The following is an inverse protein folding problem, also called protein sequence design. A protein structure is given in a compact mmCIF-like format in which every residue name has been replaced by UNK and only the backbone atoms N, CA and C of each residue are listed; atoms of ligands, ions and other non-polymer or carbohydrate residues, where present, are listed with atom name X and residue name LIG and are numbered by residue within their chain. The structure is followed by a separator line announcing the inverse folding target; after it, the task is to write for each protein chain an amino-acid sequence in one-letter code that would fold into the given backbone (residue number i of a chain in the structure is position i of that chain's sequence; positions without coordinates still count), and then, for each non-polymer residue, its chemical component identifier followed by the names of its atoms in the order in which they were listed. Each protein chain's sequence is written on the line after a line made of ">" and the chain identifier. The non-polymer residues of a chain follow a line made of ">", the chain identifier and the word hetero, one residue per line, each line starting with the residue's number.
data_IF_719653601973
#
_entry.id   IF_719653601973
#
_cell.length_a   1.000
_cell.length_b   1.000
_cell.length_c   1.000
_cell.angle_alpha   90.00
_cell.angle_beta   90.00
_cell.angle_gamma   90.00
#
_symmetry.space_group_name_H-M   'P 1'
#
loop_
_entity.id
_entity.type
_entity.pdbx_description
1 polymer ?
#
# COMPACT_ATOMS: atom_id res chain seq x y z
N UNK A 1 -3.83 -25.06 2.22
CA UNK A 1 -4.69 -24.16 2.26
C UNK A 1 -4.77 -23.01 1.24
N UNK A 2 -3.61 -22.35 0.62
CA UNK A 2 -3.44 -21.44 -0.44
C UNK A 2 -3.51 -21.63 -2.01
N UNK A 3 -4.45 -23.37 -2.23
CA UNK A 3 -4.24 -23.98 -3.84
C UNK A 3 -6.25 -24.11 -3.92
N UNK A 4 -6.58 -23.18 -3.07
CA UNK A 4 -8.34 -22.83 -3.92
C UNK A 4 -8.88 -21.51 -3.12
N UNK A 5 -9.17 -21.01 -4.44
CA UNK A 5 -9.89 -19.43 -4.25
C UNK A 5 -11.27 -19.59 -3.40
N UNK A 6 -11.79 -21.11 -2.21
CA UNK A 6 -12.53 -20.83 -1.72
C UNK A 6 -12.53 -20.64 -0.60
N UNK A 7 -11.11 -20.77 -0.11
CA UNK A 7 -10.77 -20.61 0.77
C UNK A 7 -9.87 -19.11 1.49
N UNK A 8 -10.32 -18.37 0.24
CA UNK A 8 -10.03 -16.41 0.81
C UNK A 8 -10.88 -15.93 2.33
N UNK A 9 -12.17 -15.90 2.14
CA UNK A 9 -12.53 -15.56 3.74
C UNK A 9 -12.13 -16.06 4.90
N UNK A 10 -11.30 -17.62 4.76
CA UNK A 10 -11.05 -17.75 5.77
C UNK A 10 -9.37 -17.15 5.96
N UNK A 11 -8.76 -16.67 5.33
CA UNK A 11 -7.98 -15.55 4.98
C UNK A 11 -8.31 -14.49 6.22
N UNK A 12 -8.97 -13.58 6.38
CA UNK A 12 -9.40 -12.82 7.37
C UNK A 12 -9.93 -13.28 8.70
N UNK A 13 -9.97 -14.33 9.02
CA UNK A 13 -10.10 -14.86 10.34
C UNK A 13 -9.12 -15.30 11.05
N UNK A 14 -8.20 -16.00 10.13
CA UNK A 14 -6.78 -16.85 10.44
C UNK A 14 -5.95 -16.83 10.31
N UNK A 15 -4.67 -16.55 11.04
CA UNK A 15 -3.30 -16.30 10.72
C UNK A 15 -2.41 -17.44 10.85
N UNK A 16 -3.29 -18.96 11.01
CA UNK A 16 -2.25 -19.88 10.90
C UNK A 16 -1.66 -20.42 9.38
N UNK A 17 -2.71 -19.64 8.14
CA UNK A 17 -2.55 -19.53 6.75
C UNK A 17 -1.20 -19.28 6.51
N UNK A 18 -0.51 -17.85 7.04
CA UNK A 18 0.53 -17.72 6.31
C UNK A 18 1.46 -18.16 7.05
N UNK A 19 2.42 -18.89 8.25
CA UNK A 19 3.21 -19.92 8.31
C UNK A 19 2.68 -21.43 9.41
N UNK A 20 2.97 -22.28 9.21
CA UNK A 20 2.71 -23.27 9.80
C UNK A 20 3.93 -23.11 11.18
N UNK A 21 5.02 -22.44 11.43
CA UNK A 21 5.42 -22.08 12.45
C UNK A 21 4.65 -21.16 13.77
N UNK A 22 3.93 -21.18 14.52
CA UNK A 22 3.54 -20.51 15.46
C UNK A 22 3.99 -18.54 15.64
N UNK A 23 5.94 -18.61 15.68
CA UNK A 23 6.95 -18.19 15.78
C UNK A 23 6.46 -16.62 14.26
N UNK A 24 6.12 -17.54 13.08
CA UNK A 24 5.94 -17.04 12.35
C UNK A 24 4.75 -16.54 11.54
N UNK A 25 3.65 -16.95 12.40
CA UNK A 25 1.92 -16.25 12.13
C UNK A 25 1.93 -14.70 11.81
N UNK A 26 1.65 -13.97 11.31
CA UNK A 26 1.66 -12.63 10.66
C UNK A 26 0.19 -12.91 9.97
N UNK A 27 -0.48 -11.71 10.27
CA UNK A 27 -1.90 -11.55 9.69
C UNK A 27 -1.34 -10.45 8.73
N UNK A 28 -1.76 -11.32 7.58
CA UNK A 28 -1.28 -10.40 6.08
C UNK A 28 -2.44 -11.22 5.23
N UNK A 29 -3.61 -11.07 4.82
CA UNK A 29 -4.63 -11.57 4.47
C UNK A 29 -4.65 -11.49 2.81
N UNK A 30 -3.92 -10.15 2.37
CA UNK A 30 -3.95 -9.34 1.10
C UNK A 30 -2.85 -10.68 0.43
N UNK A 31 -2.23 -10.37 0.97
CA UNK A 31 -0.97 -11.01 0.19
C UNK A 31 -1.34 -12.72 -0.26
N UNK A 32 -2.22 -13.51 0.99
CA UNK A 32 -2.80 -14.91 0.88
C UNK A 32 -3.80 -14.90 -0.27
N UNK A 33 -4.30 -13.79 -0.48
CA UNK A 33 -5.22 -13.41 -1.57
C UNK A 33 -4.80 -13.49 -2.41
N UNK A 34 -3.61 -13.11 -2.93
CA UNK A 34 -2.91 -12.32 -4.19
C UNK A 34 -1.87 -13.88 -4.52
N UNK A 35 -1.59 -14.78 -3.66
CA UNK A 35 -1.01 -16.09 -4.17
C UNK A 35 -2.37 -16.86 -4.31
N UNK A 36 -3.49 -17.23 -3.56
CA UNK A 36 -4.70 -17.80 -3.96
C UNK A 36 -4.94 -17.54 -5.37
N UNK A 37 -5.03 -16.04 -5.55
CA UNK A 37 -5.27 -16.02 -7.30
C UNK A 37 -4.02 -16.23 -8.30
N UNK A 38 -2.66 -16.60 -7.65
CA UNK A 38 -1.89 -16.53 -8.87
C UNK A 38 -1.77 -18.34 -9.15
N UNK A 39 -2.34 -18.96 -7.79
CA UNK A 39 -2.10 -20.34 -7.81
C UNK A 39 -3.61 -20.81 -9.20
N UNK A 40 -4.35 -19.82 -8.64
CA UNK A 40 -5.56 -20.03 -9.81
C UNK A 40 -5.03 -19.90 -10.49
N UNK A 41 -4.65 -19.23 -11.61
CA UNK A 41 -3.96 -19.29 -13.23
C UNK A 41 -3.25 -20.27 -13.14
N UNK A 42 -1.81 -20.15 -12.33
CA UNK A 42 -0.61 -20.70 -12.98
C UNK A 42 -0.26 -22.20 -12.36
N UNK A 43 -0.66 -22.28 -10.94
CA UNK A 43 -0.31 -23.29 -9.94
C UNK A 43 1.05 -22.74 -9.01
N UNK A 44 1.84 -23.91 -9.39
CA UNK A 44 3.15 -23.66 -8.60
C UNK A 44 4.22 -23.76 -9.46
N UNK A 45 3.88 -22.29 -10.91
CA UNK A 45 5.11 -21.78 -11.58
C UNK A 45 5.66 -20.72 -11.21
N UNK A 46 6.61 -20.95 -10.77
CA UNK A 46 7.49 -19.97 -9.93
C UNK A 46 7.31 -18.96 -10.76
N UNK A 47 7.88 -18.98 -12.12
CA UNK A 47 7.82 -17.90 -13.28
C UNK A 47 6.37 -16.91 -12.87
N UNK A 48 5.25 -17.49 -13.14
CA UNK A 48 4.29 -16.78 -12.97
C UNK A 48 4.16 -15.60 -11.88
N UNK A 49 4.95 -15.82 -10.69
CA UNK A 49 4.88 -15.36 -9.40
C UNK A 49 5.67 -14.26 -9.65
N UNK A 50 6.90 -14.23 -9.79
CA UNK A 50 8.02 -13.45 -10.52
C UNK A 50 7.40 -12.44 -11.64
N UNK A 51 6.55 -13.14 -12.45
CA UNK A 51 5.78 -11.64 -13.68
C UNK A 51 4.65 -10.32 -12.18
N UNK A 52 4.00 -11.24 -12.01
CA UNK A 52 3.20 -10.35 -10.70
C UNK A 52 3.89 -9.71 -10.04
N UNK A 53 5.21 -9.61 -8.97
CA UNK A 53 5.80 -8.98 -8.16
C UNK A 53 6.56 -7.45 -9.10
N UNK A 54 7.19 -8.36 -10.63
CA UNK A 54 7.27 -7.32 -11.02
C UNK A 54 6.43 -6.14 -11.97
N UNK A 55 5.56 -6.62 -12.46
CA UNK A 55 4.29 -5.90 -12.32
C UNK A 55 3.93 -4.93 -11.52
N UNK A 56 3.79 -5.39 -10.12
CA UNK A 56 3.70 -4.42 -9.16
C UNK A 56 4.84 -3.42 -8.98
N UNK A 57 5.76 -3.94 -8.99
CA UNK A 57 6.93 -2.96 -8.76
C UNK A 57 7.14 -2.19 -10.07
N UNK A 58 6.89 -2.61 -10.95
CA UNK A 58 6.69 -1.61 -12.06
C UNK A 58 5.83 -0.54 -11.90
N UNK A 59 4.49 -0.64 -11.34
CA UNK A 59 3.26 -0.19 -10.96
C UNK A 59 3.83 1.31 -9.56
N UNK A 60 4.30 0.45 -8.46
CA UNK A 60 4.81 1.07 -7.81
C UNK A 60 6.14 2.43 -8.38
N UNK A 61 6.76 2.09 -9.19
CA UNK A 61 8.06 2.81 -9.70
C UNK A 61 6.89 4.05 -10.46
N UNK A 62 5.95 4.09 -11.10
CA UNK A 62 5.19 4.79 -11.64
C UNK A 62 4.56 5.73 -10.68
N UNK A 63 3.95 5.43 -9.69
CA UNK A 63 3.23 5.88 -8.26
C UNK A 63 4.48 6.82 -7.88
N UNK A 64 5.83 6.30 -7.89
CA UNK A 64 6.88 6.89 -7.17
C UNK A 64 6.56 8.18 -8.20
N UNK A 65 6.85 8.05 -9.20
CA UNK A 65 6.48 9.08 -10.60
C UNK A 65 5.62 10.26 -10.55
N UNK A 66 4.51 9.80 -9.90
CA UNK A 66 2.96 10.01 -9.91
C UNK A 66 3.28 11.29 -8.48
N UNK A 67 4.13 10.66 -7.41
CA UNK A 67 3.64 11.11 -6.18
C UNK A 67 4.66 12.21 -6.06
N UNK A 68 6.05 12.04 -6.99
CA UNK A 68 7.09 13.15 -7.33
C UNK A 68 6.30 14.22 -7.59
N UNK A 69 5.62 14.27 -8.84
CA UNK A 69 4.96 15.19 -9.29
C UNK A 69 4.44 16.39 -8.53
N UNK A 70 3.76 16.01 -7.25
CA UNK A 70 3.16 16.48 -6.63
C UNK A 70 4.10 17.49 -5.64
N UNK A 71 5.21 17.40 -5.65
CA UNK A 71 6.54 18.26 -5.11
C UNK A 71 7.89 18.61 -5.81
N UNK A 72 7.77 17.82 -7.15
CA UNK A 72 9.10 18.52 -8.02
C UNK A 72 8.74 19.24 -8.66
N UNK A 73 8.97 19.97 -9.42
CA UNK A 73 8.91 20.62 -10.31
C UNK A 73 9.41 19.91 -11.89
N UNK A 74 8.76 20.27 -13.37
CA UNK A 74 9.14 19.69 -14.49
C UNK A 74 9.00 18.23 -14.72
N UNK A 75 10.02 17.69 -15.66
CA UNK A 75 9.54 16.26 -15.92
C UNK A 75 10.89 15.11 -15.35
N UNK A 76 11.47 16.09 -16.04
CA UNK A 76 13.10 15.27 -15.24
C UNK A 76 12.99 14.55 -13.67
N UNK A 77 13.26 15.83 -12.75
CA UNK A 77 12.96 15.10 -11.47
C UNK A 77 11.91 14.01 -10.64
N UNK A 78 10.93 14.42 -11.34
CA UNK A 78 10.04 12.56 -10.55
C UNK A 78 10.54 11.43 -11.51
N UNK A 79 10.93 11.45 -13.16
CA UNK A 79 11.73 10.75 -13.71
C UNK A 79 12.47 9.79 -13.26
N UNK A 80 13.51 10.62 -12.40
CA UNK A 80 14.60 10.42 -12.26
C UNK A 80 14.57 9.39 -10.50
N UNK A 81 13.64 10.03 -10.26
CA UNK A 81 13.45 9.26 -8.56
C UNK A 81 12.53 7.94 -8.95
N UNK A 82 11.51 7.84 -9.60
CA UNK A 82 10.87 6.59 -10.04
C UNK A 82 12.03 5.30 -10.70
N UNK A 83 13.05 6.10 -11.49
CA UNK A 83 14.00 5.27 -12.35
C UNK A 83 15.00 4.32 -11.06
N UNK A 84 15.46 5.60 -10.00
CA UNK A 84 16.14 5.46 -8.98
C UNK A 84 15.21 4.06 -8.05
N UNK A 85 14.00 4.30 -7.78
CA UNK A 85 13.12 3.32 -7.27
C UNK A 85 12.75 1.92 -7.52
N UNK A 86 13.44 2.02 -9.54
CA UNK A 86 12.81 0.99 -10.10
C UNK A 86 14.15 -0.05 -10.47
N UNK A 87 15.46 0.66 -10.53
CA UNK A 87 16.32 0.39 -10.48
C UNK A 87 17.55 0.31 -9.39
N UNK A 88 16.84 0.52 -8.17
CA UNK A 88 18.06 0.20 -6.62
C UNK A 88 18.15 -0.88 -6.35
N UNK A 89 19.23 -1.21 -6.08
CA UNK A 89 19.50 -2.98 -5.74
C UNK A 89 18.78 -3.14 -4.58
N UNK A 90 18.52 -2.27 -3.33
CA UNK A 90 17.53 -2.52 -2.64
C UNK A 90 16.42 -2.86 -2.49
N UNK A 91 15.66 -3.14 -3.76
CA UNK A 91 14.67 -3.53 -4.38
C UNK A 91 14.28 -4.52 -5.20
N UNK A 92 15.58 -5.10 -5.67
CA UNK A 92 15.56 -6.87 -5.97
C UNK A 92 15.24 -7.81 -5.37
N UNK A 93 15.50 -7.68 -3.94
CA UNK A 93 14.82 -8.43 -2.89
C UNK A 93 13.21 -8.90 -3.18
N UNK A 94 12.66 -7.74 -3.67
CA UNK A 94 11.29 -7.35 -3.71
C UNK A 94 10.79 -7.83 -5.09
N UNK A 95 11.28 -7.75 -6.23
CA UNK A 95 11.21 -8.64 -7.33
C UNK A 95 11.61 -9.96 -7.06
N UNK A 96 12.77 -10.60 -6.11
CA UNK A 96 13.49 -11.85 -6.93
C UNK A 96 12.72 -12.74 -5.66
N UNK A 97 12.77 -12.12 -4.67
CA UNK A 97 11.94 -13.28 -3.56
C UNK A 97 10.32 -13.01 -3.34
N UNK A 98 9.47 -14.47 -3.64
CA UNK A 98 8.41 -14.59 -3.85
C UNK A 98 7.69 -13.90 -2.37
N UNK A 99 8.33 -14.23 -1.42
CA UNK A 99 7.52 -13.80 -0.12
C UNK A 99 7.53 -12.24 0.34
N UNK A 100 8.19 -11.42 -0.70
CA UNK A 100 8.36 -10.12 -0.20
C UNK A 100 6.98 -9.68 -0.83
N UNK A 101 6.44 -10.06 -1.67
CA UNK A 101 5.10 -9.67 -1.81
C UNK A 101 4.78 -8.73 -1.30
N UNK A 102 4.71 -8.71 -0.31
CA UNK A 102 3.69 -8.27 0.98
C UNK A 102 4.36 -6.53 1.29
N UNK A 103 5.86 -6.55 0.51
CA UNK A 103 6.23 -5.29 1.04
C UNK A 103 5.76 -4.80 -0.36
N UNK A 104 6.02 -4.73 -1.61
CA UNK A 104 5.01 -4.43 -3.01
C UNK A 104 3.54 -4.00 -3.24
N UNK A 105 2.92 -5.38 -2.01
CA UNK A 105 1.48 -4.98 -2.11
C UNK A 105 1.38 -3.48 -1.03
N UNK A 106 2.00 -3.66 -0.22
CA UNK A 106 1.95 -2.58 0.92
C UNK A 106 2.15 -1.36 0.35
N UNK A 107 3.32 -1.41 -0.24
CA UNK A 107 3.53 -0.21 -0.86
C UNK A 107 2.90 0.51 -2.49
N UNK A 108 2.49 -0.28 -2.84
CA UNK A 108 0.88 -0.18 -3.93
C UNK A 108 0.22 0.76 -2.98
N UNK A 109 -0.53 -0.23 -2.14
CA UNK A 109 -1.95 0.11 -1.46
C UNK A 109 -1.45 1.89 -0.64
N UNK A 110 -0.33 2.12 -0.08
CA UNK A 110 0.25 2.73 0.58
C UNK A 110 0.43 4.11 -0.20
N UNK A 111 0.92 3.82 -1.64
CA UNK A 111 1.17 5.45 -2.19
C UNK A 111 -0.02 5.49 -2.93
N UNK A 112 -1.00 5.06 -3.32
CA UNK A 112 -2.19 5.07 -4.09
C UNK A 112 -2.82 5.80 -3.35
N UNK A 113 -2.71 5.66 -1.80
CA UNK A 113 -3.55 6.17 -0.48
C UNK A 113 -3.81 7.49 -0.19
N UNK A 114 -1.90 7.57 -0.08
CA UNK A 114 -0.92 8.84 -0.23
C UNK A 114 -1.44 9.99 -1.52
N UNK A 115 -1.30 9.12 -2.57
CA UNK A 115 -1.67 10.15 -3.73
C UNK A 115 -3.40 10.30 -4.06
N UNK A 116 -4.30 9.46 -3.57
CA UNK A 116 -5.32 10.12 -3.59
C UNK A 116 -5.99 11.02 -2.48
N UNK A 117 -5.60 11.01 -1.28
CA UNK A 117 -5.05 12.02 -0.59
C UNK A 117 -4.72 12.98 -1.10
N UNK A 118 -3.77 13.11 -1.42
CA UNK A 118 -2.88 14.40 -1.99
C UNK A 118 -4.00 15.25 -3.37
N UNK A 119 -4.46 14.53 -3.47
CA UNK A 119 -5.14 14.48 -4.98
C UNK A 119 -6.64 15.70 -4.31
N UNK A 120 -7.09 14.56 -3.43
CA UNK A 120 -8.42 15.16 -2.69
C UNK A 120 -8.12 16.65 -2.24
N UNK A 121 -6.72 16.78 -1.45
CA UNK A 121 -6.84 18.07 -1.03
C UNK A 121 -6.53 18.95 -1.75
N UNK A 122 -6.00 18.79 -3.33
CA UNK A 122 -5.71 19.64 -4.37
C UNK A 122 -7.00 20.17 -4.87
N UNK A 123 -7.90 19.29 -4.95
CA UNK A 123 -8.79 19.82 -5.85
C UNK A 123 -9.60 20.91 -5.22
N UNK A 124 -10.66 21.69 -6.05
CA UNK A 124 -11.02 23.00 -5.57
C UNK A 124 -11.67 22.87 -4.59
N UNK A 125 -13.03 21.40 -5.15
CA UNK A 125 -14.15 20.92 -4.07
C UNK A 125 -13.27 19.78 -3.17
N UNK A 126 -13.79 19.51 -1.96
CA UNK A 126 -13.70 18.34 -1.00
C UNK A 126 -14.22 17.08 -1.89
N UNK A 127 -13.38 16.09 -2.69
CA UNK A 127 -13.59 14.80 -3.58
C UNK A 127 -13.75 13.71 -2.36
N UNK A 128 -14.81 13.41 -2.40
CA UNK A 128 -15.30 12.32 -1.38
C UNK A 128 -14.74 10.60 -2.23
N UNK A 129 -14.96 11.16 -3.30
CA UNK A 129 -14.76 9.42 -3.84
C UNK A 129 -13.11 9.60 -4.18
N UNK A 130 -11.96 10.13 -3.92
CA UNK A 130 -11.13 9.94 -3.90
C UNK A 130 -10.09 10.05 -2.20
N UNK A 131 -10.89 10.53 -1.38
CA UNK A 131 -11.30 10.14 0.07
C UNK A 131 -11.36 9.00 0.99
N UNK A 132 -12.56 8.26 -0.42
CA UNK A 132 -13.43 7.15 -0.34
C UNK A 132 -11.95 6.34 -0.43
N UNK A 133 -11.51 6.74 -1.79
CA UNK A 133 -10.25 5.42 -2.79
C UNK A 133 -8.52 5.46 -1.58
N UNK A 134 -8.86 6.59 -1.14
CA UNK A 134 -7.62 6.58 -0.05
C UNK A 134 -7.69 5.54 1.04
N UNK A 135 -8.81 5.56 1.97
CA UNK A 135 -9.16 5.18 2.75
C UNK A 135 -9.07 3.17 2.79
N UNK A 136 -9.55 2.97 1.18
CA UNK A 136 -9.78 1.88 0.94
C UNK A 136 -7.97 1.24 0.62
N UNK A 137 -7.53 1.92 0.06
CA UNK A 137 -5.91 1.64 -0.24
C UNK A 137 -5.53 1.80 1.09
N UNK A 138 -5.79 2.51 2.00
CA UNK A 138 -4.89 2.39 3.46
C UNK A 138 -5.17 1.23 4.12
N UNK A 139 -6.72 0.63 4.05
CA UNK A 139 -7.25 -0.65 4.71
C UNK A 139 -6.18 -1.33 4.01
N UNK A 140 -5.98 -1.36 2.32
CA UNK A 140 -5.58 -2.41 1.52
C UNK A 140 -4.00 -2.86 2.38
N UNK A 141 -3.74 -1.64 2.36
CA UNK A 141 -2.13 -1.64 2.93
C UNK A 141 -1.66 -2.09 4.11
N UNK A 142 -2.75 -1.76 5.11
CA UNK A 142 -2.39 -2.65 6.23
C UNK A 142 -2.84 -3.76 6.47
N UNK A 143 -3.36 -4.42 5.48
CA UNK A 143 -3.66 -5.82 5.31
C UNK A 143 -2.54 -6.66 4.77
N UNK A 144 -1.42 -5.52 3.87
CA UNK A 144 -0.47 -6.19 3.20
C UNK A 144 0.54 -6.32 4.38
N UNK A 145 1.11 -5.29 5.38
CA UNK A 145 1.49 -5.04 6.37
C UNK A 145 1.25 -4.42 7.12
N UNK A 146 1.89 -4.28 8.17
CA UNK A 146 1.61 -3.32 9.48
C UNK A 146 2.27 -2.27 9.62
N UNK A 147 3.39 -2.25 8.62
CA UNK A 147 4.43 -0.72 8.55
C UNK A 147 3.24 0.35 7.99
N UNK A 148 2.30 0.04 7.19
CA UNK A 148 1.23 0.97 6.67
C UNK A 148 0.83 1.82 7.99
N UNK A 149 0.88 1.77 8.64
CA UNK A 149 0.29 2.50 9.73
C UNK A 149 1.00 3.94 10.08
N UNK A 150 2.49 3.62 9.49
CA UNK A 150 3.05 5.18 9.05
C UNK A 150 2.83 6.20 8.41
N UNK A 151 1.77 5.81 7.33
CA UNK A 151 1.05 6.35 6.52
C UNK A 151 0.12 8.30 7.35
N UNK A 152 -0.46 7.67 8.30
CA UNK A 152 -0.76 8.57 8.96
C UNK A 152 0.43 9.91 9.92
N UNK A 153 1.12 9.26 10.44
CA UNK A 153 1.96 10.34 10.69
C UNK A 153 2.67 11.26 9.08
N UNK A 154 2.74 10.38 8.55
CA UNK A 154 3.43 10.88 7.07
C UNK A 154 2.46 12.05 6.64
N UNK A 155 0.70 11.31 6.59
CA UNK A 155 -0.20 12.56 6.22
C UNK A 155 -0.34 13.14 7.05
N UNK A 156 -0.43 13.62 8.71
CA UNK A 156 0.02 14.71 9.48
C UNK A 156 0.81 15.75 8.96
N UNK A 157 2.20 15.52 8.61
CA UNK A 157 3.41 15.69 8.38
C UNK A 157 2.85 16.85 7.09
N UNK A 158 2.52 15.91 6.06
CA UNK A 158 2.05 16.76 4.76
C UNK A 158 0.81 17.25 4.82
N UNK A 159 0.17 17.34 5.80
CA UNK A 159 -1.27 18.27 5.74
C UNK A 159 -0.54 19.50 6.62
N UNK A 160 0.89 19.51 7.40
CA UNK A 160 1.56 21.07 8.05
C UNK A 160 2.08 21.15 7.14
N UNK A 161 2.78 20.82 6.26
CA UNK A 161 3.78 21.47 5.71
C UNK A 161 3.60 21.76 4.49
N UNK A 162 2.96 21.33 3.77
CA UNK A 162 2.38 20.98 2.53
C UNK A 162 1.24 21.73 2.25
N UNK A 163 -0.15 21.16 2.39
CA UNK A 163 -1.21 21.43 1.80
C UNK A 163 -2.18 22.42 2.71
N UNK A 164 -1.70 23.23 4.17
CA UNK A 164 -2.78 23.78 4.79
C UNK A 164 -1.77 24.71 5.41
N UNK A 165 -1.05 25.41 5.06
CA UNK A 165 -0.47 26.40 5.88
C UNK A 165 -1.77 26.97 7.26
N UNK A 166 -2.95 27.03 6.77
CA UNK A 166 -4.01 27.78 7.63
C UNK A 166 -5.34 26.89 7.82
N UNK A 167 -4.99 25.49 8.50
CA UNK A 167 -6.56 24.95 8.47
C UNK A 167 -6.27 24.36 9.77
N UNK A 168 -7.48 25.18 10.21
CA UNK A 168 -7.68 24.85 12.04
C UNK A 168 -7.53 23.71 12.72
N UNK A 169 -6.12 23.15 13.62
CA UNK A 169 -6.10 21.93 14.12
C UNK A 169 -7.71 21.23 14.50
N UNK A 170 -8.41 21.73 13.92
CA UNK A 170 -10.28 20.62 14.66
C UNK A 170 -10.37 20.12 12.83
N UNK A 171 -9.92 21.43 12.22
CA UNK A 171 -10.12 20.86 10.58
C UNK A 171 -9.75 19.03 10.22
N UNK A 172 -7.50 19.52 10.58
CA UNK A 172 -6.65 18.48 10.60
C UNK A 172 -7.34 17.62 11.26
N UNK A 173 -7.48 17.65 12.76
CA UNK A 173 -8.26 16.36 13.17
C UNK A 173 -9.15 15.15 12.41
N UNK A 174 -10.38 16.38 11.90
CA UNK A 174 -11.44 15.67 11.26
C UNK A 174 -11.06 14.89 10.16
N UNK A 175 -9.88 15.42 9.54
CA UNK A 175 -9.33 14.84 8.01
C UNK A 175 -8.34 13.24 8.42
N UNK A 176 -8.16 13.67 9.34
CA UNK A 176 -6.93 12.36 10.07
C UNK A 176 -7.69 11.29 10.53
N UNK A 177 -9.27 11.57 11.45
CA UNK A 177 -9.86 10.68 11.95
C UNK A 177 -9.78 9.48 11.78
N UNK A 178 -10.45 9.38 10.38
CA UNK A 178 -10.65 8.31 9.89
C UNK A 178 -9.66 7.18 9.69
N UNK A 179 -8.38 7.61 8.77
CA UNK A 179 -7.20 6.95 9.10
C UNK A 179 -6.69 6.68 10.42
N UNK A 180 -6.85 7.09 11.46
CA UNK A 180 -6.32 7.30 12.78
C UNK A 180 -7.11 6.27 13.62
N UNK A 181 -8.68 5.93 12.97
CA UNK A 181 -9.24 4.70 13.53
C UNK A 181 -9.40 3.63 12.61
N UNK A 182 -8.89 3.57 11.49
CA UNK A 182 -8.55 2.54 10.76
C UNK A 182 -7.13 1.43 11.13
N UNK A 183 -6.19 2.89 11.96
CA UNK A 183 -4.79 2.18 11.74
C UNK A 183 -5.29 1.66 13.42
N UNK A 184 -6.06 1.99 14.22
CA UNK A 184 -6.18 1.48 15.82
C UNK A 184 -6.89 0.15 15.76
N UNK A 185 -7.97 0.32 15.00
CA UNK A 185 -8.41 -1.01 14.80
C UNK A 185 -7.70 -1.89 14.62
N UNK A 186 -7.04 -1.81 13.74
CA UNK A 186 -5.59 -2.84 13.19
C UNK A 186 -5.15 -3.22 13.82
N UNK A 187 -4.49 -2.19 14.17
CA UNK A 187 -3.28 -2.35 16.01
C UNK A 187 -3.75 -3.22 17.24
N UNK A 188 -5.06 -2.90 17.21
CA UNK A 188 -6.00 -3.57 18.80
C UNK A 188 -6.69 -5.31 18.61
N UNK A 189 -7.17 -4.99 17.35
CA UNK A 189 -7.68 -6.04 16.52
C UNK A 189 -6.59 -7.30 16.21
#
# INVERSE_FOLDING_TARGET
>A
HLRSVENIPQFFYRTDFFSADPRGRMYRPLVLVSYAFNYGLDKLQVESYHWVNMGVHALNSALVIAVGRLFLSGLWPPLVAGLIFALHPINSEVVNYISSRSESLCALFFLTSFLCYAYARRAERWSVPLMGTSLLAFAGALLGKSVAVTLVPLLFFCEWRFFSPVSSLRTLIKRLTPFFLFALVYVVG
#
